data_IF_387885905341
#
_entry.id   IF_387885905341
#
_cell.length_a   1.000
_cell.length_b   1.000
_cell.length_c   1.000
_cell.angle_alpha   90.00
_cell.angle_beta   90.00
_cell.angle_gamma   90.00
#
_symmetry.space_group_name_H-M   'P 1'
#
loop_
_entity.id
_entity.type
_entity.pdbx_description
1 polymer ?
#
# COMPACT_ATOMS: atom_id res chain seq x y z
N UNK A 1 -5.78 -0.44 23.49
CA UNK A 1 -4.92 0.88 24.32
C UNK A 1 -4.91 1.84 23.12
N UNK A 2 -5.55 2.81 22.75
CA UNK A 2 -4.76 3.87 21.95
C UNK A 2 -4.50 5.23 22.86
N UNK A 3 -3.14 5.27 23.04
CA UNK A 3 -2.78 6.62 23.84
C UNK A 3 -2.39 7.68 22.58
N UNK A 4 -3.13 8.72 22.63
CA UNK A 4 -3.45 10.09 22.26
C UNK A 4 -2.39 11.61 22.05
N UNK A 5 -1.62 11.66 21.83
CA UNK A 5 -0.64 12.77 22.71
C UNK A 5 -0.76 13.96 21.36
N UNK A 6 -1.31 14.87 21.89
CA UNK A 6 -1.59 16.51 21.40
C UNK A 6 0.12 16.79 20.99
N UNK A 7 0.95 16.75 20.41
CA UNK A 7 1.86 16.89 20.61
C UNK A 7 2.13 18.52 20.16
N UNK A 8 1.30 19.59 19.23
CA UNK A 8 1.49 20.47 18.76
C UNK A 8 -0.03 21.17 18.10
N UNK A 9 -0.75 22.32 18.42
CA UNK A 9 -1.57 22.72 18.00
C UNK A 9 -1.38 24.45 17.38
N UNK A 10 -0.77 23.88 16.16
CA UNK A 10 -0.14 25.60 15.63
C UNK A 10 -1.34 26.01 14.48
N UNK A 11 -1.43 27.00 13.89
CA UNK A 11 -2.40 28.18 13.32
C UNK A 11 -2.74 27.27 11.93
N UNK A 12 -1.74 26.74 11.42
CA UNK A 12 -2.20 26.17 10.07
C UNK A 12 -1.67 24.79 9.87
N UNK A 13 -0.62 24.34 11.32
CA UNK A 13 -0.39 22.99 11.31
C UNK A 13 -0.42 22.47 12.63
N UNK A 14 -0.80 21.29 12.65
CA UNK A 14 -1.33 20.20 14.45
C UNK A 14 -0.65 18.70 13.97
N UNK A 15 0.07 18.70 15.45
CA UNK A 15 0.81 17.25 15.25
C UNK A 15 0.33 16.26 16.58
N UNK A 16 0.15 14.88 16.01
CA UNK A 16 -0.59 13.92 16.82
C UNK A 16 0.53 12.79 16.79
N UNK A 17 0.44 12.10 17.88
CA UNK A 17 1.05 11.10 18.38
C UNK A 17 0.12 10.25 18.85
N UNK A 18 0.44 9.08 18.22
CA UNK A 18 -0.65 7.60 18.63
C UNK A 18 0.72 6.70 19.20
N UNK A 19 0.22 6.14 20.33
CA UNK A 19 0.91 4.93 20.42
C UNK A 19 -0.19 3.40 20.54
N UNK A 20 -0.14 2.51 20.52
CA UNK A 20 -0.85 1.31 20.48
C UNK A 20 0.13 0.19 21.35
N UNK A 21 -0.90 0.06 22.49
CA UNK A 21 -0.46 -0.58 23.99
C UNK A 21 -1.45 -1.96 24.10
N UNK A 22 -0.66 -2.97 24.27
CA UNK A 22 -0.85 -4.42 24.25
C UNK A 22 -0.02 -5.07 25.65
N UNK A 23 -0.94 -5.41 26.53
CA UNK A 23 -0.12 -5.95 28.18
C UNK A 23 0.26 -5.47 28.48
N UNK A 24 0.01 -4.12 28.40
CA UNK A 24 1.28 -2.95 29.27
C UNK A 24 2.36 -2.98 27.99
N UNK A 25 2.80 -2.82 27.48
CA UNK A 25 3.90 -3.39 26.23
C UNK A 25 3.09 -2.02 24.81
N UNK A 26 4.01 -0.93 24.64
CA UNK A 26 3.82 -0.56 23.45
C UNK A 26 4.00 -1.50 21.90
N UNK A 27 3.06 -1.84 21.29
CA UNK A 27 3.42 -2.79 19.85
C UNK A 27 3.70 -1.64 19.21
N UNK A 28 2.77 -0.50 18.56
CA UNK A 28 2.71 0.39 17.53
C UNK A 28 2.87 1.64 17.62
N UNK A 29 3.62 2.89 17.18
CA UNK A 29 3.35 4.08 17.15
C UNK A 29 3.43 4.83 16.13
N UNK A 30 2.75 5.65 15.49
CA UNK A 30 2.36 6.70 14.50
C UNK A 30 2.50 8.13 14.93
N UNK A 31 2.89 8.77 14.21
CA UNK A 31 3.01 10.48 14.21
C UNK A 31 2.67 11.00 12.76
N UNK A 32 1.08 12.15 12.88
CA UNK A 32 0.73 12.48 11.83
C UNK A 32 0.71 14.26 12.20
N UNK A 33 1.00 14.74 10.82
CA UNK A 33 0.97 16.05 10.88
C UNK A 33 0.14 16.26 10.20
N UNK A 34 -0.96 17.61 10.04
CA UNK A 34 -2.00 18.41 9.50
C UNK A 34 -1.59 19.29 9.10
N UNK A 35 -1.92 19.68 8.39
CA UNK A 35 -2.24 20.99 7.33
C UNK A 35 -3.89 21.48 7.32
N UNK A 36 -4.23 22.82 7.43
CA UNK A 36 -4.84 23.39 7.01
C UNK A 36 -5.07 23.80 5.19
N UNK A 37 -6.17 23.42 4.92
CA UNK A 37 -6.08 23.23 3.26
C UNK A 37 -5.48 24.92 3.00
N UNK A 38 -4.89 25.18 1.94
CA UNK A 38 -4.57 26.33 1.46
C UNK A 38 -3.95 25.86 -0.17
N UNK A 39 -3.94 27.42 -0.63
CA UNK A 39 -3.77 27.54 -2.02
C UNK A 39 -2.01 27.53 -2.38
N UNK A 40 -1.38 27.22 -3.02
CA UNK A 40 0.26 27.30 -3.44
C UNK A 40 0.48 26.89 -5.08
N UNK A 41 2.05 26.76 -5.25
CA UNK A 41 2.59 25.73 -6.40
C UNK A 41 1.83 24.83 -6.79
N UNK A 42 1.86 24.07 -7.63
CA UNK A 42 1.29 22.77 -8.08
C UNK A 42 2.02 22.10 -9.33
N UNK A 43 2.51 20.78 -8.76
CA UNK A 43 2.96 20.06 -9.89
C UNK A 43 3.24 18.92 -9.62
N UNK A 44 3.07 17.70 -10.10
CA UNK A 44 3.09 16.25 -10.29
C UNK A 44 4.06 15.92 -11.31
N UNK A 45 4.56 14.40 -11.18
CA UNK A 45 4.70 13.47 -11.91
C UNK A 45 3.68 13.09 -13.02
N UNK A 46 3.76 12.45 -14.44
CA UNK A 46 2.08 12.40 -14.98
C UNK A 46 2.06 10.92 -14.30
N UNK A 47 0.53 10.32 -13.95
CA UNK A 47 0.58 8.86 -14.21
C UNK A 47 0.50 7.78 -15.45
N UNK A 48 1.12 6.66 -15.10
CA UNK A 48 1.81 5.76 -15.74
C UNK A 48 0.32 5.41 -16.89
N UNK A 49 0.40 5.34 -18.25
CA UNK A 49 -0.51 4.54 -19.14
C UNK A 49 -0.33 2.91 -18.36
N UNK A 50 -1.49 2.54 -18.53
CA UNK A 50 -2.20 1.48 -17.76
C UNK A 50 -3.63 1.17 -18.29
N UNK A 51 -4.01 -0.26 -18.65
CA UNK A 51 -5.21 -0.70 -18.67
C UNK A 51 -6.35 0.02 -17.95
N UNK A 52 -7.24 -0.03 -18.16
CA UNK A 52 -8.52 0.32 -16.99
C UNK A 52 -8.99 -0.92 -16.33
N UNK A 53 -9.16 -0.38 -14.71
CA UNK A 53 -8.95 -1.28 -13.71
C UNK A 53 -10.43 -2.48 -14.29
N UNK A 54 -11.41 -2.59 -15.02
CA UNK A 54 -12.48 -2.80 -15.36
C UNK A 54 -12.24 -4.24 -16.61
N UNK A 55 -11.01 -3.79 -17.19
CA UNK A 55 -10.70 -4.63 -18.46
C UNK A 55 -9.97 -5.84 -17.79
N UNK A 56 -9.05 -5.87 -16.27
CA UNK A 56 -8.20 -6.99 -15.76
C UNK A 56 -9.23 -7.57 -14.87
N UNK A 57 -8.61 -8.87 -14.54
CA UNK A 57 -9.21 -10.08 -13.99
C UNK A 57 -9.08 -9.24 -12.28
N UNK A 58 -10.27 -9.62 -11.59
CA UNK A 58 -10.29 -9.58 -10.08
C UNK A 58 -9.77 -10.67 -9.88
N UNK A 59 -9.28 -10.28 -8.31
CA UNK A 59 -8.72 -11.16 -7.50
C UNK A 59 -8.66 -12.67 -7.79
N UNK A 60 -9.97 -13.10 -7.44
CA UNK A 60 -10.43 -14.48 -7.47
C UNK A 60 -9.94 -14.99 -8.45
N UNK A 61 -10.20 -14.31 -10.09
CA UNK A 61 -9.87 -15.03 -11.15
C UNK A 61 -8.74 -15.02 -11.11
N UNK A 62 -7.98 -14.03 -10.79
CA UNK A 62 -6.27 -13.67 -10.84
C UNK A 62 -5.23 -15.08 -10.11
N UNK A 63 -6.05 -15.05 -9.00
CA UNK A 63 -5.25 -16.09 -7.90
C UNK A 63 -6.29 -17.60 -7.96
N UNK A 64 -6.86 -17.93 -8.88
CA UNK A 64 -7.44 -19.46 -8.69
C UNK A 64 -6.41 -20.40 -8.90
N UNK A 65 -5.52 -19.97 -10.35
CA UNK A 65 -4.44 -21.04 -10.27
C UNK A 65 -3.74 -21.20 -9.25
N UNK A 66 -3.46 -20.66 -8.14
CA UNK A 66 -3.01 -20.17 -6.93
C UNK A 66 -3.75 -21.18 -5.43
N UNK A 67 -5.04 -21.20 -5.74
CA UNK A 67 -6.08 -21.42 -4.51
C UNK A 67 -4.99 -22.31 -3.79
N UNK A 68 -4.70 -23.51 -3.98
CA UNK A 68 -4.07 -24.74 -3.04
C UNK A 68 -2.56 -24.11 -2.26
N UNK A 69 -2.45 -22.56 -2.88
CA UNK A 69 -1.09 -22.46 -1.81
C UNK A 69 -1.69 -21.11 -1.06
N UNK A 70 -2.85 -20.68 -1.43
CA UNK A 70 -3.47 -20.02 -0.68
C UNK A 70 -4.76 -20.20 0.88
N UNK A 71 -5.50 -21.54 0.37
CA UNK A 71 -5.94 -22.15 1.31
C UNK A 71 -7.02 -21.35 1.63
N UNK A 72 -7.46 -21.00 2.62
CA UNK A 72 -8.79 -20.10 3.82
C UNK A 72 -8.58 -18.35 2.95
N UNK A 73 -7.52 -18.52 3.09
CA UNK A 73 -6.89 -16.82 2.52
C UNK A 73 -7.60 -16.63 1.50
N UNK A 74 -7.76 -17.31 0.69
CA UNK A 74 -8.21 -17.26 -0.98
C UNK A 74 -9.87 -17.12 -0.92
N UNK A 75 -10.25 -17.36 -0.10
CA UNK A 75 -12.21 -17.51 -0.04
C UNK A 75 -12.53 -16.71 1.19
N UNK A 76 -11.75 -15.72 1.73
CA UNK A 76 -12.16 -14.66 2.37
C UNK A 76 -12.65 -13.33 1.41
N UNK A 77 -13.89 -12.64 2.44
CA UNK A 77 -13.92 -11.51 1.84
C UNK A 77 -13.13 -10.20 1.83
N UNK A 78 -13.07 -9.65 1.00
CA UNK A 78 -12.45 -8.48 0.70
C UNK A 78 -12.69 -7.49 0.89
N UNK A 79 -12.20 -6.17 1.55
CA UNK A 79 -12.94 -4.78 1.88
C UNK A 79 -12.33 -3.72 0.32
N UNK A 80 -11.16 -4.85 -0.16
CA UNK A 80 -10.32 -3.99 -1.08
C UNK A 80 -10.50 -4.89 -2.68
N UNK A 81 -10.61 -4.26 -3.40
CA UNK A 81 -10.64 -4.39 -4.36
C UNK A 81 -8.86 -4.29 -5.20
N UNK A 82 -8.49 -5.18 -5.52
CA UNK A 82 -7.14 -5.18 -5.96
C UNK A 82 -7.10 -5.92 -7.59
N UNK A 83 -6.61 -4.87 -8.67
CA UNK A 83 -6.25 -5.55 -9.77
C UNK A 83 -4.65 -5.22 -10.23
N UNK A 84 -4.32 -6.68 -10.16
CA UNK A 84 -2.87 -6.72 -10.97
C UNK A 84 -2.96 -5.98 -12.26
N UNK A 85 -1.66 -5.05 -13.07
CA UNK A 85 -1.65 -4.62 -13.91
C UNK A 85 -0.50 -5.57 -14.68
N UNK A 86 0.35 -5.56 -14.01
CA UNK A 86 1.19 -6.70 -14.28
C UNK A 86 1.25 -8.01 -14.86
N UNK A 87 0.16 -8.21 -14.64
CA UNK A 87 -0.07 -9.62 -15.00
C UNK A 87 -0.56 -10.84 -13.23
N UNK A 88 -0.08 -11.83 -13.60
CA UNK A 88 -0.41 -13.23 -12.02
C UNK A 88 1.28 -12.55 -11.43
N UNK A 89 0.99 -12.01 -10.16
CA UNK A 89 2.04 -11.53 -9.13
C UNK A 89 2.86 -12.85 -8.52
N UNK A 90 1.90 -13.80 -8.48
CA UNK A 90 2.60 -15.58 -8.05
C UNK A 90 2.96 -16.28 -9.07
N UNK A 91 3.17 -15.54 -10.35
CA UNK A 91 4.18 -16.55 -11.38
C UNK A 91 5.07 -16.39 -11.39
N UNK A 92 5.84 -17.95 -11.60
CA UNK A 92 7.46 -17.80 -11.24
C UNK A 92 7.91 -17.66 -12.40
N UNK A 93 7.19 -17.86 -14.13
CA UNK A 93 7.47 -17.62 -14.91
C UNK A 93 8.11 -15.82 -15.11
N UNK A 94 7.41 -14.90 -14.68
CA UNK A 94 7.67 -13.35 -14.45
C UNK A 94 9.06 -13.38 -14.38
N UNK A 95 9.47 -12.22 -15.27
CA UNK A 95 11.04 -11.76 -15.44
C UNK A 95 10.81 -11.00 -14.15
N UNK A 96 12.49 -10.84 -13.64
CA UNK A 96 12.50 -10.05 -12.62
C UNK A 96 12.46 -8.40 -13.01
N UNK A 97 11.83 -7.99 -11.60
CA UNK A 97 11.19 -6.23 -12.36
C UNK A 97 11.66 -5.62 -11.29
N UNK A 98 11.62 -4.40 -10.98
CA UNK A 98 11.62 -3.14 -9.82
C UNK A 98 10.48 -2.63 -9.82
N UNK A 99 9.26 -3.00 -10.47
CA UNK A 99 8.28 -2.32 -10.55
C UNK A 99 6.29 -3.32 -10.51
N UNK A 100 5.59 -2.65 -9.48
CA UNK A 100 4.54 -3.70 -9.79
C UNK A 100 3.71 -2.28 -9.94
N UNK A 101 2.32 -2.52 -10.79
CA UNK A 101 1.15 -1.35 -10.29
C UNK A 101 -0.15 -2.47 -10.76
N UNK A 102 -0.50 -1.88 -9.44
CA UNK A 102 -2.15 -2.11 -9.06
C UNK A 102 -3.59 -1.69 -9.01
N UNK A 103 -4.26 -1.89 -9.40
CA UNK A 103 -5.58 -0.98 -9.26
C UNK A 103 -6.06 -1.13 -8.03
N UNK A 104 -6.49 -0.24 -7.26
CA UNK A 104 -7.25 -0.61 -5.99
C UNK A 104 -8.68 0.50 -5.36
N UNK A 105 -9.59 -0.34 -5.15
CA UNK A 105 -10.74 0.22 -4.53
C UNK A 105 -11.23 -0.46 -3.57
N UNK A 106 -12.21 0.40 -2.61
CA UNK A 106 -12.93 0.07 -1.93
C UNK A 106 -14.36 -0.89 -2.04
N UNK A 107 -14.35 -1.94 -1.93
CA UNK A 107 -15.59 -2.67 -2.03
C UNK A 107 -17.20 -2.23 -1.51
N UNK A 108 -17.96 -1.51 -2.27
CA UNK A 108 -18.77 -0.52 -1.96
C UNK A 108 -18.71 0.96 -1.71
N UNK A 109 -19.85 1.50 -1.94
CA UNK A 109 -20.04 3.04 -1.89
C UNK A 109 -19.93 3.55 -0.29
N UNK A 110 -19.03 4.82 -0.13
CA UNK A 110 -18.39 5.28 1.28
C UNK A 110 -19.13 6.68 1.59
N UNK A 111 -19.68 6.73 2.45
CA UNK A 111 -19.80 7.97 3.23
C UNK A 111 -18.76 8.69 2.85
N UNK A 112 -19.30 10.45 2.52
CA UNK A 112 -18.18 11.32 1.87
C UNK A 112 -17.49 11.87 3.40
N UNK A 113 -16.86 10.91 3.37
CA UNK A 113 -15.85 11.37 4.88
C UNK A 113 -14.53 11.68 4.45
N UNK A 114 -13.78 12.39 3.87
CA UNK A 114 -12.28 12.64 3.77
C UNK A 114 -11.37 11.47 4.70
N UNK A 115 -11.98 11.80 5.88
CA UNK A 115 -11.10 10.86 7.29
C UNK A 115 -11.01 9.16 6.93
N UNK A 116 -12.56 9.22 6.48
CA UNK A 116 -12.63 7.66 6.97
C UNK A 116 -11.68 6.62 5.00
N UNK A 117 -11.98 8.11 4.34
CA UNK A 117 -11.21 7.49 2.70
C UNK A 117 -9.53 7.65 2.84
N UNK A 118 -8.94 8.38 4.03
CA UNK A 118 -7.50 8.55 4.35
C UNK A 118 -7.56 7.26 4.74
N UNK A 119 -7.79 7.03 6.00
CA UNK A 119 -7.93 5.67 6.85
C UNK A 119 -7.95 4.65 5.76
N UNK A 120 -9.17 4.15 5.25
CA UNK A 120 -8.90 3.09 3.89
C UNK A 120 -7.91 3.03 3.37
N UNK A 121 -7.62 3.92 2.54
CA UNK A 121 -6.40 4.01 1.59
C UNK A 121 -4.84 3.71 2.50
N UNK A 122 -4.99 4.27 3.55
CA UNK A 122 -3.94 3.87 4.23
C UNK A 122 -3.66 2.41 4.78
N UNK A 123 -4.58 1.47 5.06
CA UNK A 123 -4.61 0.05 5.23
C UNK A 123 -4.67 -0.28 3.62
N UNK A 124 -5.19 0.04 2.72
CA UNK A 124 -4.96 -0.05 1.53
C UNK A 124 -3.50 -1.14 0.98
N UNK A 125 -2.77 0.37 1.42
CA UNK A 125 -1.23 0.99 0.98
C UNK A 125 -0.27 -0.17 0.85
N UNK A 126 -0.60 -0.64 2.72
CA UNK A 126 0.36 -1.76 3.10
C UNK A 126 -0.15 -3.37 2.16
N UNK A 127 -1.19 -3.82 1.42
CA UNK A 127 -1.15 -4.74 1.12
C UNK A 127 -0.82 -5.33 -0.09
N UNK A 128 0.36 -4.73 -1.06
CA UNK A 128 0.60 -4.95 -1.91
C UNK A 128 2.25 -4.51 -2.17
N UNK A 129 2.66 -3.30 -0.99
CA UNK A 129 3.94 -2.50 -1.39
C UNK A 129 4.93 -3.24 -1.07
N UNK A 130 5.20 -3.62 0.14
CA UNK A 130 6.16 -5.02 0.21
C UNK A 130 6.29 -5.76 -0.64
N UNK A 131 5.62 -6.29 -1.11
CA UNK A 131 6.02 -7.93 -2.46
C UNK A 131 6.52 -6.93 -3.46
N UNK A 132 6.99 -5.80 -3.81
CA UNK A 132 7.69 -5.23 -4.43
C UNK A 132 9.31 -5.44 -4.25
N UNK A 133 9.15 -5.08 -2.94
CA UNK A 133 11.18 -5.71 -2.48
C UNK A 133 11.98 -7.16 -2.95
N UNK A 134 10.81 -8.11 -3.51
CA UNK A 134 11.24 -9.44 -3.78
C UNK A 134 11.20 -10.00 -5.25
N UNK A 135 10.61 -9.03 -5.98
CA UNK A 135 10.18 -9.22 -7.49
C UNK A 135 11.66 -9.35 -7.73
N UNK A 136 12.56 -8.59 -7.58
CA UNK A 136 13.91 -8.44 -8.27
C UNK A 136 14.93 -9.63 -7.99
N UNK A 137 14.39 -10.18 -7.38
CA UNK A 137 15.25 -11.82 -6.93
C UNK A 137 14.06 -12.79 -8.08
N UNK A 138 13.13 -12.78 -7.86
CA UNK A 138 12.17 -13.89 -9.19
C UNK A 138 11.31 -14.35 -7.89
N UNK A 139 11.08 -13.72 -6.45
CA UNK A 139 10.20 -14.17 -5.80
C UNK A 139 9.16 -13.65 -5.74
N UNK A 140 8.52 -14.55 -5.07
CA UNK A 140 7.17 -13.64 -4.01
C UNK A 140 6.58 -14.02 -3.32
N UNK A 141 5.99 -13.28 -2.09
CA UNK A 141 5.78 -13.26 -0.67
C UNK A 141 5.11 -14.94 -0.17
N UNK A 142 4.76 -16.04 -1.04
CA UNK A 142 4.39 -17.09 -0.72
C UNK A 142 5.61 -18.34 -1.05
N UNK A 143 6.70 -17.64 -1.25
CA UNK A 143 8.06 -18.76 -1.34
C UNK A 143 8.52 -19.11 0.06
N UNK A 144 9.06 -20.07 -0.24
CA UNK A 144 9.42 -21.31 1.05
C UNK A 144 9.95 -21.11 1.40
N UNK A 145 10.62 -20.37 2.73
CA UNK A 145 11.84 -20.43 3.68
C UNK A 145 12.10 -18.56 3.66
N UNK A 146 11.45 -17.64 2.80
CA UNK A 146 11.25 -16.10 3.05
C UNK A 146 10.65 -15.66 4.08
N UNK A 147 10.71 -14.76 5.39
CA UNK A 147 10.34 -14.03 5.76
C UNK A 147 10.47 -12.53 5.40
N UNK A 148 9.00 -12.09 6.07
CA UNK A 148 8.60 -10.80 5.43
C UNK A 148 8.00 -10.39 6.83
N UNK A 149 8.07 -8.97 6.98
CA UNK A 149 7.41 -8.16 7.73
C UNK A 149 7.48 -6.49 7.77
N UNK A 150 6.74 -5.99 7.89
CA UNK A 150 7.11 -4.65 7.37
C UNK A 150 7.61 -3.68 8.96
N UNK A 151 8.41 -2.73 8.63
CA UNK A 151 9.51 -2.14 10.05
C UNK A 151 8.83 -0.93 10.07
N UNK A 152 8.47 -0.14 8.92
CA UNK A 152 8.08 0.88 8.91
C UNK A 152 7.06 1.32 7.57
N UNK A 153 6.06 2.56 8.37
CA UNK A 153 4.98 2.76 6.33
C UNK A 153 5.25 4.88 6.93
N UNK A 154 5.41 4.96 5.45
CA UNK A 154 5.04 6.50 6.07
C UNK A 154 4.13 7.01 4.60
N UNK A 155 3.38 7.74 4.73
CA UNK A 155 2.61 8.55 3.95
C UNK A 155 2.25 10.06 3.94
N UNK A 156 2.24 10.59 2.46
CA UNK A 156 1.79 11.59 2.28
C UNK A 156 1.09 12.03 1.13
N UNK A 157 -0.14 12.63 1.77
CA UNK A 157 -1.53 12.91 1.14
C UNK A 157 -1.38 14.19 0.37
N UNK A 158 -1.83 14.45 -0.86
CA UNK A 158 -1.03 15.54 -1.43
C UNK A 158 -2.54 16.49 -2.16
N UNK A 159 -3.68 15.66 -2.56
CA UNK A 159 -4.88 15.74 -2.94
C UNK A 159 -5.49 15.28 -3.11
N UNK A 160 -7.43 15.55 -2.75
CA UNK A 160 -8.01 15.12 -2.54
C UNK A 160 -8.54 13.60 -3.30
N UNK A 161 -9.00 12.26 -2.65
CA UNK A 161 -9.47 11.18 -3.57
C UNK A 161 -10.61 10.53 -2.75
N UNK A 162 -11.58 9.76 -3.34
CA UNK A 162 -12.10 8.52 -2.70
C UNK A 162 -11.87 7.52 -2.99
N UNK A 163 -11.83 6.32 -1.57
CA UNK A 163 -11.20 5.32 -1.45
C UNK A 163 -12.11 3.97 -2.44
N UNK A 164 -13.54 4.58 -2.54
CA UNK A 164 -14.52 4.08 -2.92
C UNK A 164 -14.55 4.17 -5.13
N UNK A 165 -13.70 4.83 -5.61
CA UNK A 165 -13.16 4.81 -6.63
C UNK A 165 -11.97 4.26 -6.80
N UNK A 166 -11.49 3.91 -8.20
CA UNK A 166 -10.03 3.54 -8.47
C UNK A 166 -8.97 4.04 -8.48
N UNK A 167 -8.07 3.44 -7.91
CA UNK A 167 -7.15 4.25 -7.55
C UNK A 167 -5.77 3.24 -8.18
N UNK A 168 -4.95 4.39 -8.92
CA UNK A 168 -3.65 3.26 -9.49
C UNK A 168 -2.82 3.66 -8.79
N UNK A 169 -1.95 2.53 -8.10
CA UNK A 169 -0.86 2.07 -7.03
C UNK A 169 0.24 1.70 -8.12
N UNK A 170 0.67 2.75 -8.30
CA UNK A 170 2.65 2.20 -9.05
C UNK A 170 3.28 2.40 -7.98
N UNK A 171 4.03 1.00 -7.47
CA UNK A 171 4.92 0.57 -7.31
C UNK A 171 6.28 0.60 -7.42
N UNK A 172 7.32 0.90 -6.67
CA UNK A 172 8.96 0.64 -6.63
C UNK A 172 9.69 -0.44 -5.82
N UNK A 173 10.63 -0.85 -5.84
CA UNK A 173 11.32 -1.23 -4.90
C UNK A 173 13.05 -0.49 -5.58
N UNK A 174 13.41 0.27 -5.28
CA UNK A 174 14.74 0.93 -5.17
C UNK A 174 16.27 0.00 -4.76
N UNK A 175 15.67 -0.69 -3.65
CA UNK A 175 17.07 -1.52 -2.82
C UNK A 175 16.36 -2.52 -2.21
N UNK A 176 16.75 -3.86 -2.25
CA UNK A 176 17.02 -4.83 -1.04
C UNK A 176 18.01 -4.97 -0.67
N UNK A 177 18.58 -4.60 0.69
CA UNK A 177 20.53 -5.12 1.07
C UNK A 177 20.03 -5.20 3.13
N UNK A 178 20.97 -5.78 3.37
CA UNK A 178 20.91 -6.24 4.84
C UNK A 178 19.81 -7.47 5.17
N UNK A 179 19.00 -7.70 4.76
CA UNK A 179 17.93 -8.61 4.90
C UNK A 179 16.57 -7.51 5.20
N UNK A 180 16.91 -6.12 4.25
CA UNK A 180 15.80 -5.51 4.64
C UNK A 180 15.47 -4.66 2.76
N UNK A 181 14.30 -4.34 2.65
CA UNK A 181 13.81 -3.99 1.25
C UNK A 181 12.78 -2.41 1.23
N UNK A 182 13.45 -1.68 0.76
CA UNK A 182 12.48 -0.43 0.44
C UNK A 182 11.77 -0.42 -0.42
N UNK A 183 10.53 -0.27 -0.32
CA UNK A 183 9.56 0.05 -1.20
C UNK A 183 8.94 2.02 -1.28
N UNK A 184 8.84 2.26 -2.57
CA UNK A 184 8.06 3.10 -2.50
C UNK A 184 6.98 3.45 -3.57
N UNK A 185 5.82 4.50 -3.17
CA UNK A 185 4.34 4.10 -4.39
C UNK A 185 3.70 5.26 -4.59
N UNK A 186 3.11 5.92 -5.78
CA UNK A 186 2.64 6.64 -6.22
C UNK A 186 1.19 6.70 -6.53
N UNK A 187 0.00 6.93 -5.36
CA UNK A 187 -1.27 6.57 -5.44
C UNK A 187 -2.04 7.73 -6.70
N UNK A 188 -2.16 7.43 -7.60
CA UNK A 188 -3.34 8.37 -8.39
C UNK A 188 -4.60 8.39 -8.51
N UNK A 189 -5.26 9.45 -8.74
CA UNK A 189 -6.87 9.03 -8.65
C UNK A 189 -7.08 9.04 -10.41
N UNK A 190 -8.14 8.34 -11.02
CA UNK A 190 -8.26 7.64 -11.88
C UNK A 190 -8.23 8.59 -13.04
N UNK A 191 -8.59 10.20 -12.89
CA UNK A 191 -8.37 11.17 -13.47
C UNK A 191 -6.75 11.52 -13.65
N UNK A 192 -6.00 10.72 -12.74
CA UNK A 192 -4.44 11.06 -12.82
C UNK A 192 -3.74 12.18 -12.60
N UNK A 193 -4.71 12.45 -11.02
CA UNK A 193 -4.12 13.29 -10.21
C UNK A 193 -3.15 12.01 -8.85
N UNK A 194 -1.69 12.60 -8.80
CA UNK A 194 -1.08 12.03 -7.74
C UNK A 194 -2.12 12.52 -6.45
N UNK A 195 -2.08 11.65 -5.90
CA UNK A 195 -3.42 11.98 -4.37
C UNK A 195 -2.17 11.62 -3.25
N UNK A 196 -1.15 10.38 -3.42
CA UNK A 196 -0.45 10.14 -2.23
C UNK A 196 1.10 9.73 -2.73
N UNK A 197 1.64 9.77 -2.12
CA UNK A 197 2.87 9.11 -1.59
C UNK A 197 3.20 8.31 -0.52
N UNK A 198 3.78 7.01 -1.10
CA UNK A 198 3.70 6.14 0.29
C UNK A 198 5.34 5.38 0.10
N UNK A 199 6.08 5.33 1.27
CA UNK A 199 7.03 4.76 1.41
C UNK A 199 7.59 3.59 2.37
N UNK A 200 8.09 2.08 2.55
CA UNK A 200 7.98 1.78 3.27
C UNK A 200 9.21 0.46 3.76
N UNK A 201 9.96 0.73 4.65
CA UNK A 201 10.88 -0.26 4.56
C UNK A 201 10.30 -2.00 5.67
N UNK A 202 10.39 -2.79 4.52
CA UNK A 202 10.32 -4.29 5.56
C UNK A 202 11.86 -5.06 5.37
N UNK A 203 10.98 -6.01 6.34
CA UNK A 203 12.77 -7.35 6.63
C UNK A 203 12.21 -8.04 5.54
N UNK A 204 13.31 -8.68 5.10
CA UNK A 204 13.24 -9.61 3.78
C UNK A 204 14.27 -10.40 4.10
N UNK A 205 13.71 -11.55 4.77
CA UNK A 205 14.92 -12.72 5.40
C UNK A 205 14.98 -13.78 4.91
N UNK A 206 16.04 -14.27 4.21
CA UNK A 206 15.80 -15.70 3.66
C UNK A 206 16.09 -17.19 4.52
N UNK A 207 15.91 -17.67 5.02
CA UNK A 207 16.47 -18.90 5.67
C UNK A 207 17.95 -19.24 4.75
N UNK A 208 18.80 -19.30 5.74
CA UNK A 208 19.89 -20.40 5.54
C UNK A 208 19.64 -21.73 5.13
N UNK A 209 19.88 -22.19 4.25
CA UNK A 209 19.46 -23.67 3.82
C UNK A 209 21.09 -24.58 4.55
#
# INVERSE_FOLDING_TARGET
LYDVDRIRDGKSFSTRRVVAIQHGQAIFNLQASFHAPEEGLSHQVPMPDVPEAESLPDFKTRMAPHKHLLGEWYDRPRPIDIRYVDGDPMSRSRTPTVQQKVWLRADGTLPDDPTLHACIVTYASDMTLLDTTVLPHGLNWTDSGLQMASLDHAMWFHRPFRADEWLLYDQMTPTTSGARGLATGSIYTHDGQLAITVVQEGLIRRERS
#
